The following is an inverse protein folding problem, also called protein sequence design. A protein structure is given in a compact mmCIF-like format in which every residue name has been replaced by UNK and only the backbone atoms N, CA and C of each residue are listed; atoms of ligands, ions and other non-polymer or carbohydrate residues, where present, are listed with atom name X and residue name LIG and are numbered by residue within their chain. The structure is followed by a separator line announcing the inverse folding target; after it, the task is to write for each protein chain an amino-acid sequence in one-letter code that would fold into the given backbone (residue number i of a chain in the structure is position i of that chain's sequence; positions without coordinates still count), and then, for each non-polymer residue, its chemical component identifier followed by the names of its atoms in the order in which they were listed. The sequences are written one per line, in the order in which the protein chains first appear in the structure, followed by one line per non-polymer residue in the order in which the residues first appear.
data_IF_174980777435
#
_entry.id   IF_174980777435
#
_cell.length_a   1.000
_cell.length_b   1.000
_cell.length_c   1.000
_cell.angle_alpha   90.00
_cell.angle_beta   90.00
_cell.angle_gamma   90.00
#
_symmetry.space_group_name_H-M   'P 1'
#
loop_
_entity.id
_entity.type
_entity.pdbx_description
1 polymer ?
#
# COMPACT_ATOMS: atom_id res chain seq x y z
N UNK A 1 -6.66 -14.12 -3.49
CA UNK A 1 -5.63 -13.29 -3.24
C UNK A 1 -5.00 -12.37 -3.47
N UNK A 2 -4.51 -11.08 -3.30
CA UNK A 2 -3.62 -10.37 -3.92
C UNK A 2 -3.11 -9.73 -3.63
N UNK A 3 -2.13 -8.86 -3.71
CA UNK A 3 -1.46 -7.68 -3.48
C UNK A 3 -1.97 -6.05 -3.17
N UNK A 4 -3.04 -6.31 -4.49
CA UNK A 4 -4.60 -5.07 -4.40
C UNK A 4 -5.18 -5.53 -2.64
N UNK A 5 -5.50 -6.75 -2.49
CA UNK A 5 -6.54 -7.02 -1.35
C UNK A 5 -5.61 -6.19 0.23
N UNK A 6 -4.18 -6.35 -0.20
CA UNK A 6 -3.49 -6.23 0.97
C UNK A 6 -3.26 -4.71 1.08
N UNK A 7 -2.87 -4.21 0.07
CA UNK A 7 -2.97 -2.54 -0.27
C UNK A 7 -4.35 -2.00 0.31
N UNK A 8 -5.90 -2.33 -0.35
CA UNK A 8 -6.87 -1.89 -0.14
C UNK A 8 -6.91 -2.01 1.48
N UNK A 9 -6.65 -2.85 2.27
CA UNK A 9 -6.30 -2.86 3.84
C UNK A 9 -5.58 -1.83 4.11
N UNK A 10 -4.86 -1.61 3.73
CA UNK A 10 -3.51 -0.44 4.37
C UNK A 10 -3.80 0.63 4.21
N UNK A 11 -5.37 0.65 2.87
CA UNK A 11 -5.43 2.30 2.69
C UNK A 11 -6.51 2.97 3.64
N UNK A 12 -7.49 2.02 3.79
CA UNK A 12 -8.21 1.90 4.72
C UNK A 12 -7.80 2.42 6.40
N UNK A 13 -6.51 2.15 6.40
CA UNK A 13 -5.87 2.75 7.68
C UNK A 13 -4.98 3.86 7.91
N UNK A 14 -5.23 4.64 6.66
CA UNK A 14 -4.23 6.45 6.35
C UNK A 14 -5.01 7.04 7.04
N UNK A 15 -4.58 7.75 8.27
CA UNK A 15 -4.97 8.64 9.30
C UNK A 15 -5.11 8.12 10.77
N UNK A 16 -4.72 6.66 11.08
CA UNK A 16 -4.78 6.10 12.40
C UNK A 16 -3.58 6.81 12.80
N UNK A 17 -4.44 7.35 14.16
CA UNK A 17 -3.09 8.05 15.08
C UNK A 17 -2.59 6.66 16.60
N UNK A 18 -2.45 6.65 16.44
CA UNK A 18 -1.67 5.89 17.85
C UNK A 18 -2.12 6.53 19.17
N UNK A 19 -2.26 5.56 20.48
CA UNK A 19 -3.03 6.06 20.93
C UNK A 19 -2.24 6.60 22.70
N UNK A 20 -2.77 6.84 23.46
CA UNK A 20 -2.11 7.07 24.84
C UNK A 20 -2.46 6.13 25.91
N UNK A 21 -3.23 5.38 25.79
CA UNK A 21 -3.33 3.97 26.29
C UNK A 21 -4.13 3.12 25.51
N UNK A 22 -3.97 1.67 26.53
CA UNK A 22 -5.16 0.65 25.51
C UNK A 22 -6.44 0.99 25.40
N UNK A 23 -6.82 1.95 25.34
CA UNK A 23 -8.34 2.49 25.46
C UNK A 23 -8.50 3.12 23.97
N UNK A 24 -9.61 2.82 23.38
CA UNK A 24 -10.32 3.32 22.00
C UNK A 24 -9.77 2.92 20.94
N UNK A 25 -9.26 1.46 20.56
CA UNK A 25 -8.03 1.73 19.93
C UNK A 25 -8.90 1.02 18.34
N UNK A 26 -9.76 0.95 18.46
CA UNK A 26 -10.62 0.73 17.46
C UNK A 26 -11.33 1.95 16.23
N UNK A 27 -10.99 3.34 17.24
CA UNK A 27 -11.69 4.35 16.28
C UNK A 27 -10.00 4.94 16.10
N UNK A 28 -10.15 5.35 14.67
CA UNK A 28 -8.80 5.92 14.31
C UNK A 28 -7.96 7.09 14.53
N UNK A 29 -8.95 8.35 15.66
CA UNK A 29 -8.52 9.45 16.34
C UNK A 29 -9.00 9.74 17.16
N UNK A 30 -9.33 8.64 18.02
CA UNK A 30 -9.46 8.95 19.45
C UNK A 30 -8.95 8.81 20.32
N UNK A 31 -8.32 9.42 21.40
CA UNK A 31 -7.23 8.91 22.66
C UNK A 31 -5.97 8.92 21.94
N UNK A 32 -5.34 9.93 20.99
CA UNK A 32 -4.61 9.89 20.22
C UNK A 32 -3.33 10.47 21.48
N UNK A 33 -1.80 9.60 20.92
CA UNK A 33 -0.92 9.42 21.92
C UNK A 33 0.34 9.33 21.61
N UNK A 34 1.42 9.03 21.93
CA UNK A 34 3.15 8.69 21.61
C UNK A 34 3.64 7.60 22.54
N UNK A 35 2.63 6.73 23.05
CA UNK A 35 2.81 5.60 24.03
C UNK A 35 2.67 4.21 22.94
N UNK A 36 2.79 4.27 21.89
CA UNK A 36 2.19 3.11 20.50
C UNK A 36 1.81 2.18 21.10
N UNK A 37 0.51 2.46 21.91
CA UNK A 37 -0.57 1.46 22.10
C UNK A 37 -1.43 1.93 20.51
N UNK A 38 -1.54 0.50 19.78
CA UNK A 38 -2.68 0.34 18.56
C UNK A 38 -3.58 -0.70 18.84
N UNK A 39 -4.66 -0.87 17.92
CA UNK A 39 -5.35 -1.71 17.46
C UNK A 39 -4.28 -3.48 16.56
N UNK A 40 -3.04 -2.59 16.06
CA UNK A 40 -2.41 -3.81 15.66
C UNK A 40 -1.65 -4.55 16.42
N UNK A 41 -0.92 -3.62 17.48
CA UNK A 41 -0.36 -4.14 18.95
C UNK A 41 -1.32 -5.35 19.38
N UNK A 42 -2.53 -5.06 20.02
CA UNK A 42 -3.31 -5.21 20.49
C UNK A 42 -3.32 -6.69 19.90
N UNK A 43 -3.24 -6.69 18.65
CA UNK A 43 -4.16 -7.89 18.10
C UNK A 43 -3.10 -9.37 17.90
N UNK A 44 -1.43 -8.43 17.76
CA UNK A 44 -0.26 -9.32 17.59
C UNK A 44 -0.23 -10.17 18.83
N UNK A 45 -0.02 -11.25 18.75
CA UNK A 45 0.49 -12.18 19.81
C UNK A 45 -0.44 -11.55 21.31
N UNK A 46 -1.64 -12.06 20.92
CA UNK A 46 -2.72 -11.59 22.33
C UNK A 46 -2.39 -10.21 22.78
N UNK A 47 -2.19 -9.16 22.14
CA UNK A 47 -1.34 -8.09 22.93
C UNK A 47 0.18 -7.95 23.63
N UNK A 48 0.75 -8.74 23.30
CA UNK A 48 2.26 -9.50 24.46
C UNK A 48 3.04 -7.78 23.93
N UNK A 49 3.35 -7.36 22.71
CA UNK A 49 3.83 -6.42 22.22
C UNK A 49 2.94 -4.92 21.97
N UNK A 50 1.93 -4.89 22.83
CA UNK A 50 1.87 -3.61 23.50
C UNK A 50 2.39 -2.44 23.47
N UNK A 51 2.38 -1.01 23.06
CA UNK A 51 3.38 -0.25 23.47
C UNK A 51 5.10 -0.52 23.09
N UNK A 52 5.12 -0.98 22.11
CA UNK A 52 6.24 -1.24 21.40
C UNK A 52 5.93 -0.72 20.19
N UNK A 53 7.42 -0.52 18.92
CA UNK A 53 7.53 0.27 18.14
C UNK A 53 6.40 -1.21 17.32
N UNK A 54 5.53 -0.44 16.15
CA UNK A 54 4.15 -1.13 15.43
C UNK A 54 4.60 -1.10 13.97
N UNK A 55 5.73 0.15 13.45
CA UNK A 55 5.99 -0.26 11.98
C UNK A 55 5.71 -2.13 11.36
N UNK A 56 6.62 -3.31 11.54
CA UNK A 56 6.32 -4.31 11.36
C UNK A 56 5.04 -4.94 11.29
N UNK A 57 4.45 -4.95 12.38
CA UNK A 57 3.35 -4.92 13.13
C UNK A 57 1.84 -5.22 12.49
N UNK A 58 2.01 -3.62 11.97
CA UNK A 58 1.03 -3.14 10.57
C UNK A 58 1.03 -3.70 9.25
N UNK A 59 2.22 -4.46 8.98
CA UNK A 59 2.74 -5.06 7.74
C UNK A 59 2.00 -6.17 7.79
N UNK A 60 1.83 -6.88 8.79
CA UNK A 60 1.97 -7.69 9.32
C UNK A 60 0.36 -7.97 9.50
N UNK A 61 -0.27 -7.06 10.04
CA UNK A 61 -1.62 -6.98 10.63
C UNK A 61 -2.85 -6.76 8.99
N UNK A 62 -2.24 -5.98 8.14
CA UNK A 62 -2.62 -5.43 6.59
C UNK A 62 -2.53 -7.07 5.89
N UNK A 63 -1.90 -7.42 6.25
CA UNK A 63 -1.35 -9.05 5.45
C UNK A 63 -2.01 -10.09 5.98
N UNK A 64 -2.75 -10.26 6.77
CA UNK A 64 -3.73 -11.44 7.67
C UNK A 64 -4.99 -10.84 7.71
N UNK A 65 -5.27 -9.14 7.53
CA UNK A 65 -6.63 -9.00 7.20
C UNK A 65 -7.03 -8.92 5.65
N UNK A 66 -5.60 -9.30 4.75
CA UNK A 66 -6.40 -9.60 3.86
C UNK A 66 -6.63 -11.39 3.18
N UNK A 67 -6.00 -11.85 4.14
CA UNK A 67 -5.75 -13.18 4.01
C UNK A 67 -4.42 -13.88 3.13
N UNK A 68 -3.38 -13.07 3.52
CA UNK A 68 -2.29 -13.10 2.76
C UNK A 68 -1.02 -13.63 3.92
N UNK A 69 -1.50 -13.79 4.76
CA UNK A 69 0.31 -13.27 5.96
C UNK A 69 0.89 -14.66 5.55
N UNK A 70 0.70 -15.19 5.01
CA UNK A 70 1.70 -16.76 4.04
C UNK A 70 2.73 -15.98 3.27
N UNK A 71 2.12 -15.59 2.47
CA UNK A 71 2.51 -14.21 1.43
C UNK A 71 3.92 -13.55 1.64
N UNK A 72 3.03 -12.87 2.58
CA UNK A 72 3.74 -11.38 3.31
C UNK A 72 4.39 -11.79 4.70
N UNK A 73 3.96 -12.46 5.49
CA UNK A 73 4.89 -12.63 6.50
C UNK A 73 3.96 -12.41 8.04
N UNK A 74 4.35 -12.86 8.72
CA UNK A 74 3.13 -12.32 10.14
C UNK A 74 4.87 -12.10 11.04
N UNK A 75 5.52 -10.26 11.30
CA UNK A 75 6.56 -10.54 12.00
C UNK A 75 6.18 -9.26 12.76
N UNK A 76 7.12 -9.21 13.79
CA UNK A 76 6.83 -7.45 14.40
C UNK A 76 8.66 -6.96 14.66
N UNK A 77 9.39 -7.49 14.28
CA UNK A 77 10.51 -7.24 13.98
C UNK A 77 11.41 -7.05 12.57
N UNK A 78 11.62 -6.08 12.13
CA UNK A 78 12.64 -5.83 10.44
C UNK A 78 13.50 -7.01 9.66
N UNK A 79 14.35 -7.14 11.18
CA UNK A 79 15.21 -7.69 9.80
C UNK A 79 14.90 -9.35 10.30
N UNK A 80 14.23 -10.01 11.37
CA UNK A 80 13.20 -10.93 10.50
C UNK A 80 12.28 -11.26 9.39
N UNK A 81 11.68 -9.88 9.03
CA UNK A 81 10.77 -10.10 8.22
C UNK A 81 11.49 -9.93 6.67
N UNK A 82 12.63 -9.11 7.05
CA UNK A 82 13.57 -9.01 5.91
C UNK A 82 14.50 -10.56 5.63
N UNK A 83 15.00 -11.31 6.35
CA UNK A 83 15.71 -12.92 6.41
C UNK A 83 14.31 -13.57 5.81
N UNK A 84 12.82 -13.49 6.28
CA UNK A 84 12.09 -13.95 5.89
C UNK A 84 12.03 -14.19 3.77
N UNK A 85 12.13 -12.63 3.51
CA UNK A 85 12.23 -12.86 2.17
C UNK A 85 13.35 -13.25 1.58
N UNK A 86 14.74 -13.06 2.38
CA UNK A 86 16.03 -13.67 1.75
C UNK A 86 16.10 -14.87 1.81
N UNK A 87 15.38 -15.95 2.77
CA UNK A 87 15.22 -16.96 2.85
C UNK A 87 14.48 -17.36 1.69
N UNK A 88 13.43 -17.23 1.22
CA UNK A 88 12.78 -17.67 -0.52
C UNK A 88 13.59 -16.43 -1.34
N UNK A 89 14.63 -16.09 -1.42
CA UNK A 89 14.99 -15.70 -2.67
C UNK A 89 14.61 -14.49 -3.33
N UNK A 90 13.38 -13.81 -2.57
CA UNK A 90 12.78 -12.88 -2.94
C UNK A 90 12.47 -11.08 -1.85
N UNK A 91 13.89 -11.35 -1.76
CA UNK A 91 14.22 -10.15 -1.50
C UNK A 91 15.27 -9.29 -2.45
N UNK A 92 14.84 -8.15 -2.72
CA UNK A 92 15.97 -7.35 -3.79
C UNK A 92 16.14 -5.74 -3.31
N UNK A 93 17.50 -5.68 -3.47
CA UNK A 93 18.44 -4.83 -3.08
C UNK A 93 18.05 -3.59 -3.73
N UNK A 94 17.92 -2.55 -3.18
CA UNK A 94 17.41 -1.18 -3.86
C UNK A 94 18.06 -1.01 -4.95
N UNK A 95 17.35 -0.34 -6.26
CA UNK A 95 18.13 -0.42 -7.80
C UNK A 95 18.03 -1.67 -8.62
N UNK A 96 18.20 -3.21 -7.54
CA UNK A 96 17.85 -4.29 -8.31
C UNK A 96 16.70 -4.48 -9.24
N UNK A 97 15.54 -4.13 -8.78
CA UNK A 97 14.25 -4.32 -9.56
C UNK A 97 13.10 -2.82 -9.02
N UNK A 98 12.32 -2.75 -10.07
CA UNK A 98 11.36 -1.64 -10.11
C UNK A 98 10.37 -2.60 -8.86
N UNK A 99 10.22 -1.73 -7.34
CA UNK A 99 8.79 -2.10 -6.84
C UNK A 99 7.67 -1.71 -7.46
N UNK A 100 6.92 -2.71 -6.74
CA UNK A 100 5.51 -2.97 -7.32
C UNK A 100 4.40 -3.14 -6.36
N UNK A 101 3.51 -2.36 -6.77
CA UNK A 101 2.04 -2.41 -5.34
C UNK A 101 2.41 -4.17 -4.80
N UNK A 102 2.27 -3.41 -3.63
CA UNK A 102 2.29 -5.07 -2.52
C UNK A 102 3.48 -5.68 -1.70
N UNK A 103 4.72 -5.04 -2.90
CA UNK A 103 6.01 -4.88 -2.34
C UNK A 103 6.22 -4.02 -0.84
N UNK A 104 6.90 -5.26 -0.02
CA UNK A 104 7.12 -4.96 1.56
C UNK A 104 8.32 -4.04 1.23
N UNK A 105 8.54 -2.50 1.67
CA UNK A 105 10.06 -1.78 1.62
C UNK A 105 10.39 -1.91 2.82
N UNK A 106 11.87 -2.11 2.90
CA UNK A 106 12.42 -1.85 4.00
C UNK A 106 13.70 -0.92 3.85
N UNK A 107 13.53 -0.56 4.90
CA UNK A 107 14.20 1.00 5.08
C UNK A 107 16.12 0.90 5.71
N UNK A 108 16.58 1.85 5.55
CA UNK A 108 18.16 1.13 5.71
C UNK A 108 18.73 1.28 7.46
N UNK A 109 19.01 0.58 7.53
CA UNK A 109 19.35 -0.20 9.16
C UNK A 109 18.37 -1.40 9.58
N UNK A 110 17.50 -1.77 8.66
CA UNK A 110 16.42 -2.20 9.08
C UNK A 110 15.33 -1.90 10.44
N UNK A 111 15.78 -0.02 9.92
CA UNK A 111 15.17 0.99 10.92
C UNK A 111 13.38 0.80 10.82
N UNK A 112 12.92 0.42 9.93
CA UNK A 112 11.84 0.72 9.71
C UNK A 112 11.17 0.01 8.10
N UNK A 113 9.99 -0.31 8.15
CA UNK A 113 9.26 -1.15 7.22
C UNK A 113 7.84 -0.48 6.87
N UNK A 114 7.44 -0.83 5.10
CA UNK A 114 6.16 -0.38 4.96
C UNK A 114 5.71 -1.09 3.68
N UNK A 115 4.39 -0.67 3.21
CA UNK A 115 4.02 -1.75 1.90
C UNK A 115 4.30 -0.73 0.84
N UNK A 116 4.65 -0.71 -0.44
CA UNK A 116 4.68 -0.32 -1.21
C UNK A 116 3.12 -0.16 -1.76
N UNK A 117 2.40 0.95 -2.30
CA UNK A 117 0.95 1.17 -2.58
C UNK A 117 1.26 1.54 -3.95
N UNK A 118 2.60 2.11 -4.88
CA UNK A 118 2.74 2.27 -5.92
C UNK A 118 4.07 2.22 -6.14
N UNK A 119 4.41 2.69 -7.60
CA UNK A 119 6.22 3.24 -7.92
C UNK A 119 5.88 3.92 -9.62
N UNK A 120 6.16 4.91 -9.53
CA UNK A 120 6.23 5.50 -11.40
C UNK A 120 7.04 6.90 -11.00
N UNK A 121 7.42 7.26 -11.67
CA UNK A 121 7.66 8.71 -12.35
C UNK A 121 9.54 8.63 -11.24
N UNK A 122 10.09 7.95 -11.14
CA UNK A 122 11.14 7.66 -10.88
C UNK A 122 11.28 7.91 -8.74
N UNK A 123 9.79 7.70 -8.39
CA UNK A 123 9.18 7.24 -7.25
C UNK A 123 8.52 6.36 -6.63
N UNK A 124 8.83 6.05 -5.52
CA UNK A 124 7.98 5.04 -4.63
C UNK A 124 6.66 5.79 -3.59
N UNK A 125 6.04 5.28 -3.71
CA UNK A 125 4.60 5.55 -2.59
C UNK A 125 4.43 4.45 -1.87
N UNK A 126 4.59 4.76 -0.84
CA UNK A 126 4.28 3.52 0.78
C UNK A 126 2.97 4.01 1.63
N UNK A 127 2.59 3.19 2.05
CA UNK A 127 1.56 2.94 3.20
C UNK A 127 2.67 2.73 4.89
N UNK A 128 2.63 3.57 5.33
CA UNK A 128 3.66 3.07 6.95
C UNK A 128 2.57 2.84 8.12
N UNK A 129 2.87 2.51 9.15
CA UNK A 129 2.40 2.49 10.44
C UNK A 129 3.82 3.05 11.46
N UNK A 130 3.54 3.18 11.98
CA UNK A 130 4.19 3.98 12.72
C UNK A 130 5.33 5.25 12.59
N UNK A 131 4.97 5.77 12.08
CA UNK A 131 5.29 7.00 11.34
C UNK A 131 4.84 8.40 11.35
N UNK A 132 5.43 9.52 10.46
CA UNK A 132 4.85 10.67 10.78
C UNK A 132 4.01 11.13 9.49
N UNK A 133 3.10 12.29 9.22
CA UNK A 133 3.18 12.81 7.82
C UNK A 133 4.41 13.14 7.30
N UNK A 134 4.39 13.97 6.54
CA UNK A 134 5.13 14.83 6.02
C UNK A 134 6.40 13.88 5.22
N UNK A 135 7.67 15.06 4.77
CA UNK A 135 8.88 14.26 3.66
C UNK A 135 9.53 13.48 4.70
N UNK A 136 10.66 12.81 3.98
CA UNK A 136 11.42 11.73 4.76
C UNK A 136 11.10 10.51 5.40
N UNK A 137 11.63 10.04 6.17
CA UNK A 137 11.77 8.75 7.19
C UNK A 137 11.57 9.28 8.72
N UNK A 138 10.32 8.91 9.12
CA UNK A 138 10.46 8.77 10.70
C UNK A 138 9.87 7.02 10.94
N UNK A 139 10.81 6.71 11.76
CA UNK A 139 10.72 4.75 12.25
C UNK A 139 9.77 5.10 13.68
N UNK A 140 9.25 6.20 14.61
CA UNK A 140 8.47 6.46 15.35
C UNK A 140 7.57 7.52 15.30
N UNK A 141 6.85 7.90 14.44
CA UNK A 141 5.98 8.48 14.64
C UNK A 141 4.39 8.16 14.74
N UNK A 142 3.26 8.90 15.25
CA UNK A 142 2.54 8.57 15.90
C UNK A 142 1.14 7.87 14.51
N UNK A 143 1.12 7.35 13.81
CA UNK A 143 -0.17 6.97 13.16
C UNK A 143 0.41 5.95 11.51
N UNK A 144 -0.64 5.80 10.94
CA UNK A 144 -0.50 5.76 9.45
C UNK A 144 -0.63 6.75 8.19
N UNK A 145 0.37 6.70 8.16
CA UNK A 145 0.81 7.46 6.51
C UNK A 145 1.16 7.22 5.33
N UNK A 146 0.75 7.75 4.63
CA UNK A 146 1.43 7.59 2.95
C UNK A 146 2.89 8.78 3.08
N UNK A 147 3.73 8.12 2.07
CA UNK A 147 5.08 8.49 2.43
C UNK A 147 5.29 8.73 0.87
N UNK A 148 6.54 8.79 0.15
CA UNK A 148 7.29 9.07 -1.02
C UNK A 148 8.32 9.48 -0.98
N UNK A 149 8.85 8.40 -1.76
CA UNK A 149 10.94 8.29 -1.96
C UNK A 149 11.05 8.40 -2.99
N UNK A 150 12.01 8.74 -3.62
CA UNK A 150 12.74 8.86 -4.75
C UNK A 150 13.37 7.15 -4.83
N UNK A 151 13.01 6.78 -5.47
CA UNK A 151 14.05 5.34 -5.98
C UNK A 151 15.22 4.88 -5.57
N UNK A 152 15.99 6.17 -5.95
CA UNK A 152 17.60 6.10 -5.11
C UNK A 152 17.85 6.70 -4.05
N UNK A 153 16.75 6.95 -3.34
CA UNK A 153 16.65 7.43 -1.63
C UNK A 153 17.77 6.57 -0.82
N UNK A 154 18.48 7.15 -0.47
CA UNK A 154 19.31 6.06 0.58
C UNK A 154 18.25 5.82 1.66
N UNK A 155 17.47 6.34 2.43
CA UNK A 155 16.91 5.43 2.99
C UNK A 155 16.25 3.97 2.90
N UNK A 156 15.50 4.01 1.24
CA UNK A 156 15.50 2.34 1.17
C UNK A 156 16.57 1.86 0.99
N UNK A 157 16.39 0.71 1.76
CA UNK A 157 17.56 -0.61 1.93
C UNK A 157 17.26 -1.76 0.51
N UNK A 158 15.91 -2.10 0.57
CA UNK A 158 15.41 -2.69 -0.66
C UNK A 158 14.13 -3.28 -0.36
N UNK A 159 13.56 -4.21 -1.01
CA UNK A 159 12.46 -5.05 -1.09
C UNK A 159 12.11 -5.83 -1.07
N UNK A 160 11.37 -7.04 -0.19
CA UNK A 160 10.53 -8.24 -0.02
C UNK A 160 9.65 -7.93 -0.98
N UNK A 161 9.21 -9.04 -1.80
CA UNK A 161 8.45 -9.23 -2.41
C UNK A 161 7.85 -10.69 -2.60
N UNK A 162 6.35 -10.48 -1.86
CA UNK A 162 5.37 -11.66 -1.78
C UNK A 162 5.24 -12.13 -2.93
N UNK A 163 4.90 -13.56 -2.49
CA UNK A 163 4.42 -14.84 -3.30
C UNK A 163 2.81 -14.72 -3.20
N UNK A 164 2.06 -14.05 -3.49
CA UNK A 164 0.91 -13.45 -3.46
C UNK A 164 0.44 -14.69 -4.37
N UNK A 165 -0.76 -15.66 -3.97
CA UNK A 165 -1.42 -16.74 -4.84
C UNK A 165 -1.79 -16.07 -6.14
N UNK A 166 -2.43 -15.09 -6.09
CA UNK A 166 -3.07 -14.58 -7.52
C UNK A 166 -2.14 -14.15 -8.40
N UNK A 167 -0.85 -14.12 -8.16
CA UNK A 167 0.72 -13.71 -8.91
C UNK A 167 1.36 -15.07 -10.10
N UNK A 168 0.71 -15.37 -10.54
CA UNK A 168 1.95 -16.41 -11.72
C UNK A 168 2.22 -15.22 -12.38
N UNK A 169 3.99 -14.64 -12.84
CA UNK A 169 4.15 -14.35 -13.95
C UNK A 169 4.10 -15.18 -14.88
N UNK A 170 3.20 -14.85 -15.69
CA UNK A 170 3.52 -15.96 -16.79
C UNK A 170 2.23 -15.07 -17.53
N UNK A 171 2.99 -14.36 -18.74
CA UNK A 171 2.01 -13.83 -20.03
C UNK A 171 1.44 -14.47 -20.57
N UNK A 172 -0.01 -15.20 -20.29
CA UNK A 172 -0.56 -15.68 -21.23
C UNK A 172 -2.62 -15.42 -21.36
N UNK A 173 -2.46 -14.42 -22.03
CA UNK A 173 -3.58 -13.96 -22.66
C UNK A 173 -4.56 -15.05 -22.61
N UNK A 174 -5.96 -14.60 -21.41
CA UNK A 174 -6.93 -15.48 -21.41
C UNK A 174 -8.04 -14.43 -20.40
N UNK A 175 -9.01 -13.96 -21.56
CA UNK A 175 -9.66 -13.24 -21.35
C UNK A 175 -10.79 -13.86 -20.15
N UNK A 176 -10.89 -13.98 -18.82
CA UNK A 176 -11.51 -13.50 -17.94
C UNK A 176 -11.41 -12.34 -16.95
N UNK A 177 -11.50 -11.51 -17.71
CA UNK A 177 -11.86 -9.88 -16.89
C UNK A 177 -10.91 -8.94 -15.86
N UNK A 178 -10.14 -10.17 -15.43
CA UNK A 178 -8.56 -9.23 -14.47
C UNK A 178 -7.56 -9.05 -14.98
N UNK A 179 -6.72 -8.17 -15.15
CA UNK A 179 -5.49 -8.21 -15.35
C UNK A 179 -4.93 -6.65 -15.13
N UNK A 180 -4.15 -7.44 -13.42
CA UNK A 180 -3.15 -6.56 -13.17
C UNK A 180 -1.64 -6.13 -13.31
N UNK A 181 -1.35 -5.01 -13.82
CA UNK A 181 -0.35 -4.19 -14.68
C UNK A 181 1.07 -4.17 -13.70
N UNK A 182 1.92 -5.29 -14.24
CA UNK A 182 3.07 -5.37 -13.35
C UNK A 182 3.65 -3.84 -13.60
N UNK A 183 3.49 -2.90 -13.94
CA UNK A 183 4.17 -1.26 -13.96
C UNK A 183 3.01 -0.70 -13.85
N UNK A 184 2.45 0.36 -12.96
CA UNK A 184 1.15 0.88 -13.53
C UNK A 184 1.30 1.96 -14.85
N UNK A 185 0.17 1.68 -15.54
CA UNK A 185 0.11 2.38 -16.50
C UNK A 185 -0.50 3.65 -16.46
N UNK A 186 -0.10 4.49 -17.50
CA UNK A 186 -1.87 5.99 -17.44
C UNK A 186 -2.27 6.03 -17.89
N UNK A 187 -3.45 6.11 -17.25
CA UNK A 187 -4.50 6.43 -17.91
C UNK A 187 -4.99 7.87 -18.18
N UNK A 188 -5.48 8.22 -18.91
CA UNK A 188 -5.69 9.41 -19.83
C UNK A 188 -7.00 9.48 -19.87
N UNK A 189 -7.84 10.38 -19.06
CA UNK A 189 -9.32 10.57 -19.45
C UNK A 189 -9.43 11.40 -20.48
N UNK A 190 -11.06 11.52 -21.18
CA UNK A 190 -10.87 11.90 -22.85
C UNK A 190 -11.70 13.91 -22.54
N UNK A 191 -12.31 13.54 -23.39
CA UNK A 191 -13.13 15.27 -23.59
C UNK A 191 -13.87 15.59 -22.34
N UNK A 192 -14.37 14.57 -21.80
CA UNK A 192 -15.28 14.51 -20.61
C UNK A 192 -14.87 14.21 -19.43
N UNK A 193 -15.81 14.54 -18.34
CA UNK A 193 -15.32 14.20 -16.71
C UNK A 193 -15.81 12.85 -16.65
N UNK A 194 -14.92 11.91 -16.17
CA UNK A 194 -15.16 10.63 -15.89
C UNK A 194 -15.14 10.56 -14.49
N UNK A 195 -16.49 10.10 -13.62
CA UNK A 195 -16.62 9.26 -12.45
C UNK A 195 -16.24 8.16 -11.84
N UNK A 196 -15.78 8.13 -10.72
CA UNK A 196 -14.67 7.22 -10.37
C UNK A 196 -15.71 6.67 -9.42
N UNK A 197 -15.36 5.46 -9.22
CA UNK A 197 -16.00 4.09 -7.93
C UNK A 197 -15.44 3.38 -7.37
N UNK A 198 -16.35 3.22 -6.26
CA UNK A 198 -15.69 2.36 -5.31
C UNK A 198 -16.04 0.63 -5.47
N UNK A 199 -16.52 0.41 -6.46
CA UNK A 199 -16.62 -0.68 -6.89
C UNK A 199 -16.94 -0.81 -8.71
N UNK A 200 -16.69 -2.17 -8.97
CA UNK A 200 -16.51 -2.84 -10.48
C UNK A 200 -17.99 -2.94 -10.94
N UNK A 201 -19.03 -2.99 -10.39
CA UNK A 201 -20.72 -2.45 -10.81
C UNK A 201 -21.56 -0.92 -10.92
N UNK A 202 -19.97 -0.05 -10.91
CA UNK A 202 -19.89 1.35 -11.33
C UNK A 202 -21.19 2.11 -10.31
N UNK A 203 -21.44 1.63 -9.10
CA UNK A 203 -23.00 1.78 -7.92
C UNK A 203 -22.44 2.80 -7.04
N UNK A 204 -21.35 2.68 -6.84
CA UNK A 204 -20.99 3.85 -5.58
C UNK A 204 -19.85 4.91 -6.29
N UNK A 205 -20.33 6.35 -6.72
CA UNK A 205 -19.28 6.71 -6.83
C UNK A 205 -18.88 7.84 -5.83
N UNK A 206 -17.13 8.05 -6.15
CA UNK A 206 -15.97 8.37 -4.41
C UNK A 206 -15.71 9.51 -5.51
N UNK A 207 -16.07 9.78 -6.55
CA UNK A 207 -14.98 10.99 -7.29
C UNK A 207 -14.94 10.81 -8.29
N UNK A 208 -14.13 11.73 -9.29
CA UNK A 208 -14.08 12.01 -11.08
C UNK A 208 -12.76 12.57 -11.17
N UNK A 209 -12.64 12.18 -12.27
CA UNK A 209 -11.40 12.83 -13.05
C UNK A 209 -11.98 13.90 -13.78
N UNK A 210 -11.28 15.32 -14.49
CA UNK A 210 -11.12 15.88 -15.33
C UNK A 210 -10.96 15.54 -16.37
N UNK A 211 -11.78 16.28 -17.37
CA UNK A 211 -11.45 16.13 -18.99
C UNK A 211 -9.57 16.44 -18.87
N UNK A 212 -8.99 15.14 -19.87
CA UNK A 212 -7.63 14.88 -20.20
C UNK A 212 -6.84 14.86 -18.83
N UNK A 213 -7.46 14.66 -17.75
CA UNK A 213 -6.68 14.40 -16.20
C UNK A 213 -5.85 13.07 -16.42
N UNK A 214 -4.77 13.05 -16.34
CA UNK A 214 -4.44 11.76 -16.36
C UNK A 214 -4.20 10.91 -14.50
N UNK A 215 -3.87 9.52 -14.70
CA UNK A 215 -3.63 9.02 -13.22
C UNK A 215 -2.75 7.60 -13.72
N UNK A 216 -2.32 7.52 -12.27
CA UNK A 216 -2.01 6.29 -12.56
C UNK A 216 -3.05 5.05 -12.83
N UNK A 217 -2.80 4.21 -13.67
CA UNK A 217 -3.31 2.83 -13.51
C UNK A 217 -3.16 1.67 -13.22
N UNK A 218 -3.69 0.51 -11.95
CA UNK A 218 -2.71 0.06 -11.73
C UNK A 218 -3.28 -1.55 -11.97
N UNK A 219 -4.06 -1.29 -13.26
CA UNK A 219 -4.61 -2.66 -14.11
C UNK A 219 -6.15 -2.65 -13.96
N UNK A 220 -6.63 -3.77 -14.35
CA UNK A 220 -8.00 -3.93 -15.34
C UNK A 220 -8.58 -5.03 -14.33
N UNK A 221 -10.15 -4.74 -13.34
CA UNK A 221 -10.18 -5.57 -12.66
C UNK A 221 -12.16 -5.49 -13.27
N UNK A 222 -12.28 -6.71 -13.44
CA UNK A 222 -13.93 -7.24 -13.99
C UNK A 222 -14.31 -6.05 -15.56
N UNK A 223 -13.08 -6.26 -16.39
CA UNK A 223 -13.19 -4.86 -17.45
C UNK A 223 -13.75 -3.72 -17.35
N UNK A 224 -12.81 -3.20 -16.07
CA UNK A 224 -13.00 -1.95 -15.54
C UNK A 224 -11.60 -1.41 -15.39
N UNK A 225 -10.87 -0.20 -15.14
CA UNK A 225 -9.54 0.68 -14.79
C UNK A 225 -9.79 0.75 -13.27
N UNK A 226 -8.76 0.02 -12.86
CA UNK A 226 -8.34 0.41 -11.45
C UNK A 226 -7.45 1.61 -12.04
N UNK A 227 -7.69 2.84 -10.84
CA UNK A 227 -7.41 4.23 -11.36
C UNK A 227 -6.83 4.78 -9.64
N UNK A 228 -5.61 5.22 -10.05
CA UNK A 228 -5.13 6.01 -8.63
C UNK A 228 -4.87 7.65 -8.82
N UNK A 229 -6.06 8.30 -8.60
CA UNK A 229 -6.29 9.58 -9.35
C UNK A 229 -6.34 10.30 -7.37
N UNK A 230 -5.92 11.70 -8.03
CA UNK A 230 -5.81 13.09 -7.19
C UNK A 230 -7.15 13.34 -6.32
N UNK A 231 -7.48 13.92 -4.82
CA UNK A 231 -8.62 14.49 -4.84
C UNK A 231 -8.39 15.73 -5.09
N UNK A 232 -9.55 16.98 -5.70
CA UNK A 232 -8.89 18.36 -5.80
C UNK A 232 -8.99 19.24 -4.58
N UNK A 233 -7.79 19.67 -4.87
CA UNK A 233 -7.53 20.57 -3.62
C UNK A 233 -6.97 20.07 -2.08
N UNK A 234 -6.61 18.96 -2.36
CA UNK A 234 -5.99 18.38 -1.12
C UNK A 234 -4.85 17.24 -1.98
N UNK A 235 -3.49 17.14 -1.07
CA UNK A 235 -2.68 16.25 -1.32
C UNK A 235 -3.01 14.92 -1.38
N UNK A 236 -4.29 14.82 -0.96
CA UNK A 236 -4.69 13.12 -0.53
C UNK A 236 -4.89 12.32 -2.33
N UNK A 237 -4.92 11.16 -2.71
CA UNK A 237 -5.42 10.54 -3.42
C UNK A 237 -5.91 9.50 -2.88
N UNK A 238 -7.28 9.05 -4.32
CA UNK A 238 -8.10 7.81 -3.84
C UNK A 238 -7.93 6.56 -4.80
N UNK A 239 -8.19 5.56 -4.40
CA UNK A 239 -8.24 4.48 -5.54
C UNK A 239 -9.53 3.78 -6.19
N UNK A 240 -9.83 3.73 -7.24
CA UNK A 240 -11.06 3.63 -7.74
C UNK A 240 -11.15 2.96 -9.06
N UNK A 241 -12.38 2.76 -9.84
CA UNK A 241 -12.94 2.56 -10.79
C UNK A 241 -13.57 3.07 -11.85
N UNK A 242 -12.89 3.35 -12.47
CA UNK A 242 -12.73 4.27 -14.16
C UNK A 242 -13.83 3.10 -14.64
N UNK A 243 -14.57 3.78 -15.84
CA UNK A 243 -15.47 3.24 -16.95
C UNK A 243 -14.48 3.47 -18.03
N UNK A 244 -14.46 2.03 -18.45
CA UNK A 244 -13.76 1.92 -20.24
C UNK A 244 -13.48 2.94 -20.87
N UNK A 245 -12.96 4.16 -21.41
CA UNK A 245 -13.39 5.12 -22.30
C UNK A 245 -11.60 5.78 -22.65
N UNK A 246 -10.93 5.45 -22.29
CA UNK A 246 -9.58 5.77 -22.49
C UNK A 246 -8.56 5.15 -23.24
N UNK A 247 -7.46 5.68 -23.36
CA UNK A 247 -6.80 4.67 -23.89
C UNK A 247 -5.47 4.71 -22.80
N UNK A 248 -4.89 3.41 -22.44
CA UNK A 248 -3.94 2.85 -21.45
C UNK A 248 -2.55 3.46 -22.08
N UNK A 249 -1.81 4.30 -21.58
CA UNK A 249 -0.32 3.96 -22.78
C UNK A 249 0.32 3.78 -21.48
N UNK A 250 1.69 2.91 -22.34
CA UNK A 250 2.87 2.35 -21.28
C UNK A 250 3.50 3.31 -20.50
#
# INVERSE_FOLDING_TARGET
MSAAAVIAVAQAEVGYLEKASNAQLDNPTANPGKNNYTKYGAWYDGGSLQAQPWCDIFVSWCAAQAGEAEAVGQFAYVPSHKAFFQQQGRYYSRGSVTPQAGDVVIFRNESHIGLVEWASGGYVHTIEGNTSGGSGLDANGGGVFRKTYALTSSYIQGYGRPAYAGGTNTSENTATGTEEFAVAKTYQNGSTSEPIYADTGLTNKIGSLNPWESCPCLGIVEGRYLVYYPVDGTDQYKAGFAKYHGGVSA
#
